data_IF_947977543970
#
_entry.id   IF_947977543970
#
_cell.length_a   1.000
_cell.length_b   1.000
_cell.length_c   1.000
_cell.angle_alpha   90.00
_cell.angle_beta   90.00
_cell.angle_gamma   90.00
#
_symmetry.space_group_name_H-M   'P 1'
#
loop_
_entity.id
_entity.type
_entity.pdbx_description
1 polymer ?
#
# COMPACT_ATOMS: atom_id res chain seq x y z
N UNK A 1 8.38 -56.44 -15.32
CA UNK A 1 8.02 -55.17 -16.24
C UNK A 1 6.32 -54.27 -15.34
N UNK A 2 6.33 -53.87 -14.31
CA UNK A 2 4.98 -53.28 -13.74
C UNK A 2 4.64 -51.78 -14.16
N UNK A 3 3.55 -51.82 -15.13
CA UNK A 3 3.47 -50.44 -15.03
C UNK A 3 2.68 -49.82 -14.40
N UNK A 4 3.12 -48.56 -13.66
CA UNK A 4 2.67 -47.46 -13.29
C UNK A 4 2.15 -46.41 -13.79
N UNK A 5 0.60 -46.46 -13.91
CA UNK A 5 -0.29 -45.80 -13.90
C UNK A 5 -0.18 -44.46 -13.34
N UNK A 6 0.69 -43.39 -13.67
CA UNK A 6 -0.05 -42.03 -13.21
C UNK A 6 -1.04 -41.49 -13.33
N UNK A 7 -2.35 -41.80 -12.58
CA UNK A 7 -3.25 -40.64 -12.39
C UNK A 7 -3.66 -39.39 -12.00
N UNK A 8 -3.22 -38.64 -13.48
CA UNK A 8 -3.48 -37.13 -12.96
C UNK A 8 -4.88 -37.09 -12.54
N UNK A 9 -5.13 -36.19 -11.20
CA UNK A 9 -5.73 -35.79 -10.63
C UNK A 9 -6.24 -34.54 -10.51
N UNK A 10 -6.71 -34.22 -12.11
CA UNK A 10 -7.07 -33.03 -12.53
C UNK A 10 -8.17 -32.43 -11.01
N UNK A 11 -7.92 -31.57 -10.44
CA UNK A 11 -8.41 -30.83 -9.68
C UNK A 11 -9.18 -29.98 -10.12
N UNK A 12 -10.41 -29.84 -11.15
CA UNK A 12 -11.15 -29.22 -11.33
C UNK A 12 -11.74 -27.57 -10.29
N UNK A 13 -10.86 -26.71 -10.47
CA UNK A 13 -11.07 -25.62 -8.93
C UNK A 13 -12.82 -25.37 -10.14
N UNK A 14 -13.51 -25.70 -9.51
CA UNK A 14 -14.88 -24.87 -9.66
C UNK A 14 -14.92 -24.12 -8.63
N UNK A 15 -15.26 -22.72 -9.69
CA UNK A 15 -15.00 -21.36 -9.11
C UNK A 15 -16.35 -21.90 -8.25
N UNK A 16 -16.30 -21.70 -6.34
CA UNK A 16 -16.88 -21.43 -5.59
C UNK A 16 -17.70 -20.64 -5.87
N UNK A 17 -18.91 -21.05 -6.18
CA UNK A 17 -20.53 -20.36 -6.22
C UNK A 17 -20.55 -19.28 -5.22
N UNK A 18 -20.13 -18.02 -5.94
CA UNK A 18 -20.26 -16.88 -4.93
C UNK A 18 -21.85 -16.56 -4.58
N UNK A 19 -22.15 -16.95 -3.21
CA UNK A 19 -23.80 -16.62 -3.50
C UNK A 19 -24.15 -15.18 -3.09
N UNK A 20 -24.82 -15.10 -4.16
CA UNK A 20 -25.84 -13.71 -3.99
C UNK A 20 -25.70 -12.96 -3.16
N UNK A 21 -25.08 -11.88 -2.40
CA UNK A 21 -25.37 -11.30 -1.24
C UNK A 21 -27.03 -10.84 -1.63
N UNK A 22 -28.06 -11.21 -0.89
CA UNK A 22 -29.02 -10.42 -0.82
C UNK A 22 -28.89 -9.05 -0.61
N UNK A 23 -30.22 -8.31 -1.36
CA UNK A 23 -30.39 -6.56 -0.92
C UNK A 23 -30.48 -7.03 0.64
N UNK A 24 -31.18 -7.48 1.37
CA UNK A 24 -31.70 -8.09 2.58
C UNK A 24 -30.66 -7.95 3.56
N UNK A 25 -29.66 -8.38 2.90
CA UNK A 25 -28.31 -9.26 3.38
C UNK A 25 -27.11 -7.88 3.71
N UNK A 26 -27.21 -7.42 2.54
CA UNK A 26 -26.54 -6.28 2.64
C UNK A 26 -27.19 -5.00 3.52
N UNK A 27 -28.43 -4.94 3.39
CA UNK A 27 -28.97 -3.81 4.29
C UNK A 27 -28.76 -4.17 5.55
N UNK A 28 -28.93 -5.42 6.10
CA UNK A 28 -28.69 -5.82 7.23
C UNK A 28 -27.13 -5.73 7.72
N UNK A 29 -26.07 -6.06 7.42
CA UNK A 29 -24.80 -6.04 7.03
C UNK A 29 -24.16 -4.11 7.31
N UNK A 30 -25.14 -3.32 6.40
CA UNK A 30 -24.45 -1.93 5.78
C UNK A 30 -25.61 -1.06 5.89
N UNK A 31 -26.54 -0.87 6.86
CA UNK A 31 -27.72 -0.05 7.05
C UNK A 31 -26.96 1.27 6.14
N UNK A 32 -26.48 1.74 6.28
CA UNK A 32 -26.28 3.15 5.83
C UNK A 32 -25.41 3.24 4.50
N UNK A 33 -25.00 1.82 3.78
CA UNK A 33 -24.42 1.97 2.70
C UNK A 33 -25.27 1.76 1.35
N UNK A 34 -26.39 2.10 0.67
CA UNK A 34 -26.76 1.62 -0.45
C UNK A 34 -26.60 0.39 -1.45
N UNK A 35 -27.46 -0.51 -0.96
CA UNK A 35 -27.22 -1.56 -1.96
C UNK A 35 -26.72 -1.51 -3.80
N UNK A 36 -25.89 -2.41 -3.90
CA UNK A 36 -25.02 -1.88 -5.61
C UNK A 36 -26.02 -2.06 -6.50
N UNK A 37 -26.80 -0.79 -7.17
CA UNK A 37 -27.31 -0.89 -8.49
C UNK A 37 -26.94 -1.35 -9.60
N UNK A 38 -27.78 -2.41 -10.18
CA UNK A 38 -27.01 -2.70 -11.15
C UNK A 38 -27.24 -2.06 -12.44
N UNK A 39 -26.45 -1.10 -12.79
CA UNK A 39 -26.18 -0.68 -14.27
C UNK A 39 -25.03 -1.95 -14.77
N UNK A 40 -24.56 -2.56 -14.65
CA UNK A 40 -23.79 -3.81 -15.58
C UNK A 40 -24.32 -5.00 -15.47
N UNK A 41 -24.79 -5.35 -16.10
CA UNK A 41 -25.29 -6.66 -16.70
C UNK A 41 -24.76 -7.68 -16.60
N UNK A 42 -23.10 -7.95 -16.93
CA UNK A 42 -22.08 -8.09 -16.77
C UNK A 42 -21.48 -8.63 -15.82
N UNK A 43 -21.86 -7.12 -15.30
CA UNK A 43 -20.87 -7.24 -14.06
C UNK A 43 -21.48 -7.84 -12.23
N UNK A 44 -22.62 -8.03 -12.32
CA UNK A 44 -23.56 -7.91 -11.24
C UNK A 44 -23.14 -9.20 -9.98
N UNK A 45 -22.91 -10.10 -10.26
CA UNK A 45 -22.30 -11.02 -9.44
C UNK A 45 -21.53 -11.12 -8.99
N UNK A 46 -20.22 -11.02 -9.52
CA UNK A 46 -18.80 -10.87 -9.31
C UNK A 46 -18.33 -9.47 -8.49
N UNK A 47 -19.33 -8.61 -8.92
CA UNK A 47 -19.56 -7.15 -8.40
C UNK A 47 -19.91 -6.86 -6.96
N UNK A 48 -21.33 -7.76 -6.48
CA UNK A 48 -21.72 -7.34 -5.47
C UNK A 48 -21.08 -8.60 -4.66
N UNK A 49 -20.35 -9.83 -4.75
CA UNK A 49 -19.49 -10.53 -4.09
C UNK A 49 -18.57 -9.15 -3.63
N UNK A 50 -17.76 -8.75 -4.58
CA UNK A 50 -16.73 -8.00 -4.14
C UNK A 50 -16.52 -6.54 -3.64
N UNK A 51 -17.88 -5.95 -3.77
CA UNK A 51 -17.96 -5.02 -3.07
C UNK A 51 -18.56 -5.67 -1.74
N UNK A 52 -19.26 -6.06 -1.64
CA UNK A 52 -19.37 -7.03 0.18
C UNK A 52 -18.21 -7.43 0.61
N UNK A 53 -17.14 -8.28 0.09
CA UNK A 53 -15.95 -8.57 0.58
C UNK A 53 -14.86 -7.89 0.84
N UNK A 54 -15.07 -6.67 0.01
CA UNK A 54 -14.56 -5.28 0.73
C UNK A 54 -14.92 -4.31 1.52
N UNK A 55 -16.10 -4.11 1.41
CA UNK A 55 -16.69 -3.86 2.41
C UNK A 55 -16.82 -4.38 4.09
N UNK A 56 -16.92 -5.78 4.28
CA UNK A 56 -16.51 -6.62 5.21
C UNK A 56 -15.37 -6.42 5.28
N UNK A 57 -14.17 -6.56 4.49
CA UNK A 57 -12.87 -6.18 4.98
C UNK A 57 -12.70 -4.58 5.58
N UNK A 58 -13.31 -3.66 5.23
CA UNK A 58 -12.77 -2.63 5.45
C UNK A 58 -13.40 -2.01 7.05
N UNK A 59 -14.54 -2.96 7.01
CA UNK A 59 -15.86 -2.12 7.99
C UNK A 59 -15.27 -3.36 9.18
N UNK A 60 -14.40 -4.65 8.98
CA UNK A 60 -14.33 -5.38 10.17
C UNK A 60 -13.04 -5.12 10.09
N UNK A 61 -12.31 -4.34 9.39
CA UNK A 61 -11.30 -3.52 9.86
C UNK A 61 -10.96 -2.00 10.50
N UNK A 62 -12.49 -1.97 10.68
CA UNK A 62 -12.74 -0.35 11.49
C UNK A 62 -13.35 -0.76 12.71
N UNK A 63 -13.84 -1.99 12.74
CA UNK A 63 -14.26 -2.53 14.54
C UNK A 63 -13.33 -3.23 15.10
N UNK A 64 -13.24 -3.54 15.85
CA UNK A 64 -12.01 -4.30 16.92
C UNK A 64 -11.41 -5.63 16.18
N UNK A 65 -10.81 -5.79 15.55
CA UNK A 65 -9.85 -7.08 14.65
C UNK A 65 -10.25 -8.38 15.81
N UNK A 66 -10.99 -8.17 16.92
CA UNK A 66 -11.07 -9.72 17.46
C UNK A 66 -11.63 -10.72 16.57
N UNK A 67 -12.78 -10.19 15.59
CA UNK A 67 -13.45 -11.61 14.45
C UNK A 67 -12.85 -11.70 14.00
N UNK A 68 -11.43 -11.04 13.20
CA UNK A 68 -10.37 -11.41 12.33
C UNK A 68 -9.07 -11.97 12.85
N UNK A 69 -8.81 -12.62 13.96
CA UNK A 69 -7.59 -13.38 14.22
C UNK A 69 -7.00 -12.03 15.55
N UNK A 70 -8.09 -10.63 15.74
CA UNK A 70 -7.63 -9.91 16.01
C UNK A 70 -6.63 -8.75 16.49
N UNK A 71 -5.52 -8.52 15.53
CA UNK A 71 -4.64 -7.80 15.44
C UNK A 71 -5.34 -6.54 15.92
N UNK A 72 -4.50 -5.56 16.38
CA UNK A 72 -4.32 -4.32 17.07
C UNK A 72 -4.21 -3.51 16.25
N UNK A 73 -4.53 -1.94 16.42
CA UNK A 73 -4.48 -0.94 15.62
C UNK A 73 -3.50 0.11 16.55
N UNK A 74 -2.81 0.91 15.68
CA UNK A 74 -2.17 2.29 16.11
C UNK A 74 -3.02 3.34 15.57
N UNK A 75 -3.91 4.00 16.01
CA UNK A 75 -4.69 4.96 15.69
C UNK A 75 -4.34 6.17 16.09
N UNK A 76 -4.31 7.39 14.56
CA UNK A 76 -3.37 8.75 13.88
C UNK A 76 -5.15 9.21 14.45
N UNK A 77 -4.66 11.05 15.27
CA UNK A 77 -5.53 11.54 14.91
C UNK A 77 -5.49 12.45 13.24
N UNK A 78 -6.61 13.06 12.49
CA UNK A 78 -6.76 13.85 12.03
C UNK A 78 -5.43 14.98 12.14
N UNK A 79 -4.88 15.95 11.21
CA UNK A 79 -4.71 16.92 11.03
C UNK A 79 -5.48 18.34 11.95
N UNK A 80 -4.82 18.81 12.97
CA UNK A 80 -5.18 20.07 13.00
C UNK A 80 -5.76 21.08 12.17
N UNK A 81 -5.05 21.02 10.91
CA UNK A 81 -5.31 22.21 9.89
C UNK A 81 -4.98 20.91 8.49
N UNK A 82 -6.33 20.65 8.28
CA UNK A 82 -6.75 19.82 7.53
C UNK A 82 -6.54 20.30 5.94
N UNK A 83 -5.22 20.23 4.90
CA UNK A 83 -5.30 20.64 3.77
C UNK A 83 -6.83 20.77 2.85
N UNK A 84 -6.93 21.77 2.54
CA UNK A 84 -8.01 22.12 1.52
C UNK A 84 -7.65 21.67 -0.10
N UNK A 85 -7.63 20.81 -0.55
CA UNK A 85 -7.35 20.38 -1.91
C UNK A 85 -8.49 21.44 -2.67
N UNK A 86 -7.74 22.36 -3.16
CA UNK A 86 -9.15 22.98 -4.75
C UNK A 86 -9.56 21.84 -5.25
N UNK A 87 -10.94 22.45 -4.99
CA UNK A 87 -11.89 21.76 -5.84
C UNK A 87 -12.62 22.41 -7.19
N UNK A 88 -12.04 21.37 -8.38
CA UNK A 88 -12.79 22.17 -9.48
C UNK A 88 -13.32 20.98 -10.03
N UNK A 89 -14.22 20.29 -9.64
CA UNK A 89 -14.96 18.89 -10.24
C UNK A 89 -15.56 19.41 -11.66
N UNK A 90 -15.18 18.74 -12.70
CA UNK A 90 -15.94 18.02 -13.69
C UNK A 90 -16.90 16.88 -13.65
N UNK A 91 -17.76 16.49 -14.84
CA UNK A 91 -18.22 15.57 -14.65
C UNK A 91 -17.07 14.38 -15.93
N UNK A 92 -17.37 13.24 -15.30
CA UNK A 92 -16.12 12.29 -15.50
C UNK A 92 -16.54 11.64 -17.42
N UNK A 93 -15.53 12.32 -18.18
CA UNK A 93 -16.18 12.38 -19.58
C UNK A 93 -16.45 10.81 -19.82
N UNK A 94 -17.29 10.68 -20.86
CA UNK A 94 -18.45 9.08 -21.11
C UNK A 94 -17.27 8.10 -21.17
N UNK A 95 -15.98 8.21 -22.28
CA UNK A 95 -14.68 7.05 -22.29
C UNK A 95 -14.16 6.88 -20.92
N UNK A 96 -14.27 7.50 -20.00
CA UNK A 96 -13.13 7.38 -18.55
C UNK A 96 -14.30 6.67 -17.53
N UNK A 97 -15.57 6.97 -17.64
CA UNK A 97 -16.67 6.96 -16.73
C UNK A 97 -16.81 5.44 -17.36
N UNK A 98 -17.09 4.82 -18.83
CA UNK A 98 -17.29 3.27 -19.24
C UNK A 98 -15.94 2.66 -18.69
N UNK A 99 -14.91 3.38 -18.75
CA UNK A 99 -13.63 2.39 -18.43
C UNK A 99 -13.90 2.18 -17.10
N UNK A 100 -14.16 3.14 -15.96
CA UNK A 100 -14.21 2.92 -14.35
C UNK A 100 -14.93 1.99 -14.10
N UNK A 101 -16.11 2.56 -14.53
CA UNK A 101 -17.72 1.50 -14.03
C UNK A 101 -17.72 0.26 -14.69
N UNK A 102 -16.69 -0.27 -15.88
CA UNK A 102 -16.96 -1.76 -16.56
C UNK A 102 -15.64 -2.86 -15.55
N UNK A 103 -14.70 -1.96 -14.91
CA UNK A 103 -13.90 -2.41 -14.23
C UNK A 103 -14.38 -2.46 -12.36
N UNK A 104 -13.44 -3.37 -12.25
CA UNK A 104 -13.46 -3.61 -10.72
C UNK A 104 -12.83 -1.89 -9.72
N UNK A 105 -13.04 -1.03 -10.09
CA UNK A 105 -12.25 0.38 -10.11
C UNK A 105 -13.93 0.38 -8.86
N UNK A 106 -13.39 0.85 -7.70
CA UNK A 106 -14.50 1.92 -6.52
C UNK A 106 -14.33 2.97 -6.73
N UNK A 107 -12.87 3.62 -6.63
CA UNK A 107 -12.97 4.92 -7.31
C UNK A 107 -11.86 5.49 -7.89
N UNK A 108 -12.10 6.77 -8.66
CA UNK A 108 -11.06 7.18 -9.42
C UNK A 108 -11.00 8.94 -8.77
N UNK A 109 -9.75 9.46 -8.52
CA UNK A 109 -9.82 10.54 -7.93
C UNK A 109 -8.84 11.42 -9.10
N UNK A 110 -8.42 12.39 -9.76
CA UNK A 110 -7.45 13.22 -10.71
C UNK A 110 -7.17 14.43 -10.29
N UNK A 111 -5.78 14.81 -10.19
CA UNK A 111 -5.20 15.68 -9.18
C UNK A 111 -4.66 16.45 -10.44
N UNK A 112 -4.54 17.80 -10.52
CA UNK A 112 -3.63 18.58 -12.02
C UNK A 112 -3.49 19.92 -11.08
N UNK A 113 -2.36 20.43 -11.59
CA UNK A 113 -2.21 22.21 -11.10
C UNK A 113 -2.99 22.65 -10.01
N UNK A 114 -2.29 21.88 -9.06
CA UNK A 114 -3.55 22.39 -7.82
C UNK A 114 -4.73 22.05 -7.42
N UNK A 115 -5.05 21.49 -8.37
CA UNK A 115 -7.14 21.27 -8.12
C UNK A 115 -7.06 19.44 -8.25
N UNK A 116 -8.39 19.11 -7.51
CA UNK A 116 -9.00 17.82 -7.70
C UNK A 116 -10.21 18.05 -9.41
N UNK A 117 -9.86 17.62 -10.05
CA UNK A 117 -10.48 17.63 -11.68
C UNK A 117 -11.28 16.75 -11.46
N UNK A 118 -11.24 15.09 -11.45
CA UNK A 118 -12.19 14.48 -11.74
C UNK A 118 -12.29 13.67 -9.91
N UNK A 119 -13.58 13.85 -9.37
CA UNK A 119 -13.95 12.69 -8.10
C UNK A 119 -14.98 11.59 -8.40
N UNK A 120 -14.82 10.56 -8.79
CA UNK A 120 -15.61 9.56 -9.36
C UNK A 120 -15.86 8.46 -7.74
N UNK A 121 -16.28 8.17 -7.93
CA UNK A 121 -16.55 6.90 -6.66
C UNK A 121 -18.11 6.16 -6.64
N UNK A 122 -18.51 4.71 -6.54
CA UNK A 122 -19.56 4.21 -6.63
C UNK A 122 -20.09 4.22 -5.43
N UNK A 123 -21.64 4.44 -5.28
CA UNK A 123 -22.50 4.78 -4.51
C UNK A 123 -22.41 4.15 -3.04
N UNK A 124 -21.44 3.05 -2.80
CA UNK A 124 -21.14 2.57 -1.42
C UNK A 124 -19.99 2.83 -1.18
N UNK A 125 -19.48 3.83 -1.59
CA UNK A 125 -17.83 4.44 -1.21
C UNK A 125 -17.84 5.46 -0.30
N UNK A 126 -17.65 5.13 1.07
CA UNK A 126 -17.79 6.19 1.88
C UNK A 126 -16.45 7.25 1.97
N UNK A 127 -16.58 8.33 1.80
CA UNK A 127 -15.16 9.21 1.93
C UNK A 127 -14.31 9.36 3.07
N UNK A 128 -15.08 8.84 4.40
CA UNK A 128 -14.46 9.53 5.82
C UNK A 128 -13.78 7.96 6.18
N UNK A 129 -13.89 6.64 5.37
CA UNK A 129 -14.03 5.61 6.01
C UNK A 129 -12.41 5.23 5.60
N UNK A 130 -11.37 4.79 6.59
CA UNK A 130 -9.96 4.30 6.22
C UNK A 130 -10.48 3.02 5.22
N UNK A 131 -9.65 3.55 3.89
CA UNK A 131 -9.30 2.22 3.20
C UNK A 131 -7.71 1.72 3.33
N UNK A 132 -7.76 0.64 3.39
CA UNK A 132 -6.75 -0.62 3.70
C UNK A 132 -5.36 -0.03 2.30
N UNK A 133 -4.30 0.18 2.70
CA UNK A 133 -3.55 0.93 1.30
C UNK A 133 -3.23 -0.64 0.31
N UNK A 134 -3.21 -1.62 1.38
CA UNK A 134 -2.02 -2.91 1.23
C UNK A 134 -0.64 -2.52 0.85
N UNK A 135 0.01 -2.85 -0.79
CA UNK A 135 1.91 -2.67 -0.69
C UNK A 135 1.62 -1.22 -0.74
N UNK A 136 0.14 -0.34 -1.31
CA UNK A 136 0.91 1.67 -0.99
C UNK A 136 1.40 1.74 0.64
N UNK A 137 0.95 1.09 1.31
CA UNK A 137 1.71 1.38 2.79
C UNK A 137 2.98 1.62 2.99
N UNK A 138 3.26 0.57 1.91
CA UNK A 138 5.27 0.71 1.82
C UNK A 138 5.71 2.48 1.83
N UNK A 139 4.74 2.84 0.66
CA UNK A 139 5.78 4.52 0.12
C UNK A 139 5.33 5.08 1.23
N UNK A 140 4.65 4.97 2.34
CA UNK A 140 4.27 5.92 3.34
C UNK A 140 5.31 5.80 4.43
N UNK A 141 6.15 4.32 4.18
CA UNK A 141 7.26 4.06 5.61
C UNK A 141 8.29 4.78 4.76
N UNK A 142 8.28 4.48 3.06
CA UNK A 142 9.32 5.27 2.59
C UNK A 142 10.16 6.70 2.57
N UNK A 143 8.47 7.66 2.52
CA UNK A 143 8.44 8.95 3.50
C UNK A 143 8.81 9.02 4.82
N UNK A 144 8.32 8.15 5.67
CA UNK A 144 8.65 8.21 6.99
C UNK A 144 10.40 8.16 7.19
N UNK A 145 11.35 7.48 6.40
CA UNK A 145 12.64 6.92 6.18
C UNK A 145 13.59 8.30 5.75
N UNK A 146 12.73 9.11 4.90
CA UNK A 146 13.49 10.15 4.29
C UNK A 146 13.45 11.00 5.24
N UNK A 147 12.06 11.20 5.67
CA UNK A 147 11.87 12.35 7.20
C UNK A 147 12.85 11.84 8.20
N UNK A 148 12.91 10.84 8.52
CA UNK A 148 13.89 10.74 9.82
C UNK A 148 15.16 10.86 9.31
N UNK A 149 15.67 10.41 8.16
CA UNK A 149 17.11 10.71 7.12
C UNK A 149 17.02 12.10 7.48
N UNK A 150 16.67 13.23 7.13
CA UNK A 150 16.72 14.68 6.81
C UNK A 150 16.88 14.78 8.63
N UNK A 151 16.24 14.23 9.87
CA UNK A 151 16.64 14.56 10.94
C UNK A 151 17.68 13.90 11.41
N UNK A 152 18.65 13.71 10.70
CA UNK A 152 19.95 12.41 11.58
C UNK A 152 19.47 11.58 12.34
N UNK A 153 18.57 10.98 12.43
CA UNK A 153 17.89 9.91 13.17
C UNK A 153 18.31 8.65 12.64
N UNK A 154 18.55 8.26 11.37
CA UNK A 154 18.74 6.97 10.92
C UNK A 154 19.83 7.11 9.90
N UNK A 155 20.68 5.92 10.20
CA UNK A 155 21.70 5.33 8.92
C UNK A 155 21.09 4.20 8.59
N UNK A 156 21.28 4.64 7.09
CA UNK A 156 21.03 3.57 6.16
C UNK A 156 21.80 2.31 6.03
N UNK A 157 23.14 2.79 5.66
CA UNK A 157 24.26 1.82 5.73
C UNK A 157 24.43 1.38 7.15
N UNK A 158 23.42 1.12 8.40
CA UNK A 158 23.36 0.76 9.50
C UNK A 158 22.81 -0.53 9.10
N UNK A 159 22.98 -1.83 9.56
CA UNK A 159 22.30 -3.16 9.73
C UNK A 159 20.82 -2.71 10.33
N UNK A 160 19.82 -3.91 10.00
CA UNK A 160 18.46 -3.90 11.15
C UNK A 160 19.03 -4.27 12.73
N UNK A 161 20.36 -5.06 13.07
CA UNK A 161 20.52 -5.39 14.06
C UNK A 161 20.90 -4.53 14.81
N UNK A 162 21.35 -2.75 14.07
CA UNK A 162 21.84 -2.21 15.02
C UNK A 162 20.78 -1.13 15.75
N UNK A 163 19.77 -1.31 14.89
CA UNK A 163 18.25 -0.86 15.66
C UNK A 163 17.77 -1.58 16.41
N UNK A 164 17.36 -3.25 15.66
CA UNK A 164 16.91 -4.09 16.24
C UNK A 164 17.75 -5.17 16.85
N UNK A 165 18.14 -4.67 17.65
CA UNK A 165 19.19 -6.06 18.29
C UNK A 165 18.85 -7.34 18.39
N UNK A 166 17.55 -8.18 18.36
CA UNK A 166 17.01 -8.54 18.56
C UNK A 166 16.94 -9.94 17.05
N UNK A 167 17.79 -9.03 16.63
CA UNK A 167 17.78 -9.63 14.96
C UNK A 167 19.35 -10.13 15.15
N UNK A 168 19.88 -10.00 15.92
CA UNK A 168 21.26 -9.98 15.68
C UNK A 168 22.05 -11.13 14.82
N UNK A 169 21.19 -12.64 15.02
CA UNK A 169 21.72 -13.55 15.15
C UNK A 169 20.79 -14.43 13.82
N UNK A 170 20.08 -13.26 13.27
CA UNK A 170 19.17 -13.74 12.14
C UNK A 170 19.96 -13.06 10.67
N UNK A 171 19.31 -13.89 9.37
CA UNK A 171 20.09 -13.41 8.27
C UNK A 171 19.58 -11.93 7.88
N UNK A 172 18.88 -11.40 8.27
CA UNK A 172 18.22 -10.26 8.68
C UNK A 172 18.66 -9.09 8.97
N UNK A 173 19.00 -9.40 10.43
CA UNK A 173 20.43 -8.56 10.88
C UNK A 173 21.04 -8.02 10.45
N UNK A 174 21.87 -8.80 9.59
CA UNK A 174 22.80 -8.25 8.60
C UNK A 174 22.56 -7.28 7.40
N UNK A 175 21.33 -7.22 7.07
CA UNK A 175 20.66 -6.70 6.02
C UNK A 175 20.90 -5.47 6.44
N UNK A 176 20.86 -4.19 5.48
CA UNK A 176 21.09 -2.99 5.36
C UNK A 176 19.37 -1.81 5.21
N UNK A 177 19.40 -0.90 6.00
CA UNK A 177 18.09 -0.40 5.63
C UNK A 177 17.91 0.14 4.02
N UNK A 178 18.95 0.50 3.62
CA UNK A 178 18.82 0.81 2.66
C UNK A 178 18.78 -0.43 1.66
N UNK A 179 19.16 -1.30 2.19
CA UNK A 179 19.38 -2.86 0.75
C UNK A 179 17.62 -2.94 1.08
N UNK A 180 16.70 -3.08 2.37
CA UNK A 180 15.64 -3.48 2.54
C UNK A 180 14.63 -2.18 1.97
N UNK A 181 14.99 -0.98 2.17
CA UNK A 181 13.97 0.47 1.12
C UNK A 181 14.06 -0.24 -0.83
N UNK A 182 14.96 -0.46 -0.75
CA UNK A 182 15.20 -1.02 -2.09
C UNK A 182 14.64 -2.40 -2.68
N UNK A 183 14.43 -2.81 -2.13
CA UNK A 183 14.21 -4.65 -1.92
C UNK A 183 14.76 -5.44 -2.62
N UNK A 184 16.29 -5.04 -1.62
CA UNK A 184 17.50 -5.60 -2.39
C UNK A 184 18.23 -6.27 -1.44
N UNK A 185 17.97 -6.65 -0.32
CA UNK A 185 18.26 -8.01 0.69
C UNK A 185 18.75 -9.34 0.27
N UNK A 186 18.60 -9.75 -0.65
CA UNK A 186 19.38 -10.69 -1.63
C UNK A 186 18.51 -12.28 -1.02
N UNK A 187 17.39 -12.34 0.22
CA UNK A 187 16.88 -12.93 0.78
C UNK A 187 16.46 -14.40 -0.62
N UNK A 188 16.48 -15.68 -0.94
CA UNK A 188 15.93 -16.61 -1.42
C UNK A 188 15.23 -17.33 -0.63
N UNK A 189 14.92 -17.20 0.06
CA UNK A 189 13.93 -17.97 1.38
C UNK A 189 12.77 -16.89 1.27
N UNK A 190 11.93 -16.76 0.59
CA UNK A 190 10.62 -16.16 0.71
C UNK A 190 9.52 -16.84 0.02
N UNK A 191 8.97 -17.19 1.26
CA UNK A 191 8.30 -16.49 1.79
C UNK A 191 7.16 -15.61 0.95
N UNK A 192 6.33 -16.67 0.01
CA UNK A 192 5.42 -16.17 -0.81
C UNK A 192 4.18 -16.04 1.12
N UNK A 193 3.41 -15.24 0.75
CA UNK A 193 1.82 -14.51 1.33
C UNK A 193 2.51 -14.97 3.17
N UNK A 194 3.29 -14.23 3.54
CA UNK A 194 3.58 -14.60 4.83
C UNK A 194 2.78 -13.15 5.76
N UNK A 195 2.23 -12.21 5.17
CA UNK A 195 1.68 -11.47 5.38
C UNK A 195 0.05 -12.49 6.06
N UNK A 196 -0.19 -13.84 5.58
CA UNK A 196 -1.72 -14.16 5.75
C UNK A 196 -1.49 -14.93 7.44
N UNK A 197 0.19 -15.47 7.74
CA UNK A 197 0.64 -15.70 9.20
C UNK A 197 0.23 -14.36 9.79
N UNK A 198 1.14 -13.55 9.75
CA UNK A 198 1.51 -12.19 10.70
C UNK A 198 -0.22 -11.80 11.01
N UNK A 199 -1.27 -11.65 10.01
CA UNK A 199 -2.42 -11.31 9.96
C UNK A 199 -3.45 -12.18 10.70
N UNK A 200 -2.99 -13.41 10.83
CA UNK A 200 -3.70 -14.36 11.12
C UNK A 200 -3.11 -14.39 13.24
N UNK A 201 -2.18 -13.81 13.27
CA UNK A 201 -1.52 -13.93 14.48
C UNK A 201 -0.80 -15.38 14.94
N UNK A 202 -0.67 -16.18 13.75
CA UNK A 202 0.28 -17.40 14.09
C UNK A 202 1.78 -16.86 14.11
N UNK A 203 2.16 -15.82 14.18
CA UNK A 203 3.89 -15.69 13.94
C UNK A 203 4.28 -13.71 14.12
N UNK A 204 4.42 -13.35 14.72
CA UNK A 204 5.00 -11.97 14.64
C UNK A 204 6.31 -11.50 13.72
N UNK A 205 6.20 -10.68 13.78
CA UNK A 205 7.27 -9.98 12.65
C UNK A 205 9.05 -10.37 12.98
N UNK A 206 8.98 -10.15 13.79
CA UNK A 206 10.81 -10.49 15.06
C UNK A 206 10.87 -12.01 14.42
N UNK A 207 9.40 -13.01 15.12
CA UNK A 207 9.95 -14.25 14.85
C UNK A 207 10.23 -14.74 13.79
N UNK A 208 9.11 -14.05 12.84
CA UNK A 208 9.00 -14.04 11.47
C UNK A 208 10.55 -13.96 10.86
N UNK A 209 11.42 -13.20 11.08
CA UNK A 209 12.98 -12.85 10.65
C UNK A 209 13.72 -13.62 11.48
N UNK A 210 13.52 -13.88 12.36
CA UNK A 210 14.26 -14.74 13.44
C UNK A 210 14.11 -15.86 12.74
N UNK A 211 13.46 -16.41 12.12
CA UNK A 211 13.66 -17.84 11.15
C UNK A 211 15.02 -18.26 10.50
N UNK A 212 15.44 -17.36 9.79
CA UNK A 212 16.25 -17.46 9.03
C UNK A 212 17.69 -16.97 9.60
N UNK A 213 18.82 -18.09 9.68
CA UNK A 213 19.98 -17.90 10.42
C UNK A 213 20.82 -17.00 9.82
N UNK A 214 21.92 -15.84 10.59
CA UNK A 214 22.80 -15.66 10.35
C UNK A 214 23.90 -15.98 9.35
N UNK A 215 23.84 -17.55 9.09
CA UNK A 215 25.13 -18.45 8.72
C UNK A 215 24.66 -18.71 7.67
N UNK A 216 23.18 -18.41 7.02
CA UNK A 216 23.04 -18.57 5.55
C UNK A 216 23.48 -17.64 4.94
N UNK A 217 24.02 -18.91 3.82
CA UNK A 217 24.50 -17.09 3.04
C UNK A 217 23.88 -16.92 1.91
N UNK A 218 24.28 -15.72 1.62
CA UNK A 218 23.49 -14.40 0.97
C UNK A 218 23.57 -15.08 -0.80
N UNK A 219 21.84 -15.24 -0.95
CA UNK A 219 22.25 -15.96 -2.43
C UNK A 219 23.06 -14.73 -3.39
N UNK A 220 24.15 -14.42 -3.15
CA UNK A 220 24.86 -13.88 -4.32
C UNK A 220 24.70 -12.68 -5.01
N UNK A 221 23.52 -12.83 -5.36
CA UNK A 221 23.35 -11.57 -6.62
C UNK A 221 22.54 -10.26 -5.99
N UNK A 222 23.22 -8.84 -6.36
CA UNK A 222 22.16 -7.79 -6.23
C UNK A 222 20.75 -8.12 -7.06
N UNK A 223 19.98 -8.59 -6.84
CA UNK A 223 18.70 -8.90 -7.16
C UNK A 223 17.71 -7.98 -6.98
N UNK A 224 17.03 -7.34 -7.34
CA UNK A 224 15.41 -6.82 -6.55
C UNK A 224 14.46 -7.89 -6.43
N UNK A 225 14.40 -8.08 -5.63
CA UNK A 225 13.27 -9.29 -4.59
C UNK A 225 12.12 -8.30 -4.10
N UNK A 226 11.18 -8.21 -4.39
CA UNK A 226 9.76 -7.53 -3.62
C UNK A 226 9.27 -8.37 -2.92
N UNK A 227 9.53 -8.20 -1.48
CA UNK A 227 9.22 -9.06 -0.20
C UNK A 227 8.85 -7.97 0.89
N UNK A 228 7.56 -8.16 1.10
CA UNK A 228 6.89 -7.60 2.18
C UNK A 228 7.83 -7.49 3.93
N UNK A 229 8.66 -8.45 4.08
CA UNK A 229 9.35 -8.86 5.29
C UNK A 229 10.43 -7.66 5.54
N UNK A 230 10.89 -6.91 3.99
CA UNK A 230 11.98 -6.22 3.98
C UNK A 230 11.02 -4.67 4.27
N UNK A 231 9.79 -4.41 4.37
CA UNK A 231 9.10 -3.13 4.88
C UNK A 231 8.70 -3.14 6.32
N UNK A 232 8.36 -4.47 6.74
CA UNK A 232 8.03 -4.74 7.80
C UNK A 232 9.23 -4.60 9.09
N UNK A 233 10.30 -4.91 8.99
CA UNK A 233 11.81 -4.64 9.50
C UNK A 233 11.99 -3.73 9.23
N UNK A 234 12.06 -2.55 8.45
CA UNK A 234 11.97 -0.88 8.95
C UNK A 234 11.17 -0.58 9.68
N UNK A 235 9.57 -1.09 9.95
CA UNK A 235 9.12 -0.58 11.02
C UNK A 235 9.41 -0.98 12.47
N UNK A 236 10.12 -2.26 12.53
CA UNK A 236 10.83 -2.55 13.94
C UNK A 236 11.84 -1.49 14.07
N UNK A 237 12.66 -1.18 13.58
CA UNK A 237 13.80 -0.40 13.65
C UNK A 237 13.21 1.07 13.64
N UNK A 238 12.37 2.06 13.27
CA UNK A 238 11.31 2.78 13.52
C UNK A 238 11.01 2.56 15.00
N UNK A 239 9.93 1.40 15.36
CA UNK A 239 9.54 1.93 16.90
C UNK A 239 11.08 2.08 17.36
N UNK A 240 11.94 1.30 17.56
CA UNK A 240 12.89 1.07 18.02
C UNK A 240 13.45 2.52 18.35
N UNK A 241 14.08 3.11 16.99
CA UNK A 241 14.36 5.14 16.75
C UNK A 241 13.83 5.68 17.54
N UNK A 242 12.31 5.59 17.42
CA UNK A 242 11.08 6.51 18.07
C UNK A 242 10.18 6.22 19.40
N UNK A 243 10.95 4.89 20.25
CA UNK A 243 10.81 4.49 21.31
C UNK A 243 9.28 3.99 21.47
N UNK A 244 9.29 2.99 20.73
CA UNK A 244 8.20 2.38 20.70
C UNK A 244 6.98 3.24 20.13
N UNK A 245 5.58 2.28 19.80
CA UNK A 245 4.59 2.59 19.36
C UNK A 245 3.94 3.83 20.06
N UNK A 246 4.41 4.76 21.14
CA UNK A 246 3.75 6.01 21.71
C UNK A 246 4.82 6.78 21.03
N UNK A 247 5.77 6.59 20.87
CA UNK A 247 6.80 7.56 19.84
C UNK A 247 6.43 7.91 18.56
N UNK A 248 6.75 6.47 18.36
CA UNK A 248 6.05 6.96 16.47
C UNK A 248 4.59 7.30 15.90
N UNK A 249 3.96 6.96 17.07
CA UNK A 249 2.46 7.93 16.86
C UNK A 249 2.76 9.22 17.10
N UNK A 250 3.12 9.89 18.56
CA UNK A 250 3.58 11.16 18.67
C UNK A 250 3.94 12.28 16.83
N UNK A 251 5.58 10.76 16.74
CA UNK A 251 5.87 11.80 16.03
C UNK A 251 5.66 11.49 14.47
N UNK A 252 4.87 10.31 14.02
CA UNK A 252 4.22 10.26 12.48
C UNK A 252 2.58 11.17 12.39
N UNK A 253 2.23 11.91 13.54
CA UNK A 253 1.06 12.94 13.51
C UNK A 253 1.89 14.13 13.39
N UNK A 254 2.92 14.54 13.76
CA UNK A 254 3.43 15.60 13.62
C UNK A 254 4.59 15.63 12.22
N UNK A 255 4.80 14.51 11.83
CA UNK A 255 5.61 15.06 10.98
C UNK A 255 5.35 14.58 9.41
N UNK A 256 4.03 13.39 9.33
CA UNK A 256 2.90 13.04 8.47
C UNK A 256 1.77 13.47 8.70
N UNK A 257 1.35 13.28 9.68
CA UNK A 257 -0.23 13.89 9.39
C UNK A 257 -0.38 14.86 9.34
N UNK A 258 0.14 15.91 9.81
CA UNK A 258 0.65 17.60 10.23
C UNK A 258 0.65 18.23 8.63
N UNK A 259 1.80 17.56 8.42
CA UNK A 259 2.42 18.28 6.97
C UNK A 259 1.56 17.65 5.59
N UNK A 260 0.95 16.85 5.73
CA UNK A 260 -0.23 16.35 4.71
C UNK A 260 -1.23 16.60 4.66
N UNK A 261 -1.78 17.05 5.86
CA UNK A 261 -3.12 17.84 6.16
C UNK A 261 -4.17 16.63 6.14
N UNK A 262 -3.90 15.91 6.80
CA UNK A 262 -4.75 14.30 6.81
C UNK A 262 -6.32 15.02 7.14
N UNK A 263 -7.27 14.79 6.64
CA UNK A 263 -8.58 15.60 7.27
C UNK A 263 -9.32 14.37 8.12
N UNK A 264 -8.95 12.73 7.89
CA UNK A 264 -9.66 11.76 8.78
C UNK A 264 -9.03 11.37 9.68
N UNK A 265 -8.87 10.49 10.90
CA UNK A 265 -8.49 9.39 11.41
C UNK A 265 -7.74 8.45 10.64
N UNK A 266 -6.60 7.74 10.70
CA UNK A 266 -6.11 6.83 9.84
C UNK A 266 -5.36 5.95 11.24
N UNK A 267 -4.71 4.80 10.74
CA UNK A 267 -4.53 3.86 11.75
C UNK A 267 -3.62 2.72 11.06
N UNK A 268 -2.50 2.33 11.35
CA UNK A 268 -2.05 1.39 10.90
C UNK A 268 -1.82 -0.13 11.85
N UNK A 269 -1.92 -1.27 11.47
CA UNK A 269 -2.15 -2.60 12.45
C UNK A 269 -1.07 -2.89 12.66
N UNK A 270 -1.08 -3.50 13.51
CA UNK A 270 0.09 -4.28 14.57
C UNK A 270 -0.20 -5.64 14.33
N UNK A 271 1.13 -6.46 14.53
CA UNK A 271 1.45 -7.89 14.66
C UNK A 271 0.95 -8.24 15.84
N UNK A 272 0.77 -9.60 16.51
CA UNK A 272 0.75 -9.38 17.99
C UNK A 272 1.37 -9.47 19.11
N UNK A 273 2.76 -9.08 18.74
CA UNK A 273 3.54 -8.23 19.76
C UNK A 273 3.37 -6.86 19.88
N UNK A 274 2.94 -6.29 18.76
CA UNK A 274 2.19 -4.68 18.83
C UNK A 274 3.52 -4.06 18.03
N UNK A 275 4.08 -4.61 17.14
CA UNK A 275 4.99 -4.14 15.68
C UNK A 275 4.41 -3.86 14.71
N UNK A 276 4.49 -2.67 14.17
CA UNK A 276 3.70 -1.69 12.75
C UNK A 276 4.26 -2.74 11.58
N UNK A 277 2.76 -3.33 10.75
CA UNK A 277 2.88 -4.00 10.07
C UNK A 277 2.92 -2.67 8.90
N UNK A 278 3.94 -2.54 8.14
CA UNK A 278 4.10 -1.28 7.17
C UNK A 278 4.19 -1.76 6.16
N UNK A 279 4.29 -2.92 5.33
CA UNK A 279 3.72 -3.53 4.03
C UNK A 279 3.26 -3.51 3.98
N UNK A 280 1.53 -3.48 4.43
CA UNK A 280 0.28 -3.52 4.13
C UNK A 280 -0.73 -3.15 4.71
N UNK A 281 -0.45 -2.24 5.75
CA UNK A 281 -1.42 -1.72 6.69
C UNK A 281 -1.97 -0.63 7.25
N UNK A 282 -1.08 0.34 6.09
CA UNK A 282 -1.62 1.99 6.58
C UNK A 282 -3.33 2.03 6.21
N UNK A 283 -4.15 2.74 6.81
CA UNK A 283 -5.60 2.64 6.64
C UNK A 283 -5.58 4.38 6.65
N UNK A 284 -6.16 4.67 5.12
CA UNK A 284 -6.58 6.32 5.45
C UNK A 284 -7.70 6.00 4.39
N UNK A 285 -8.63 7.11 4.74
CA UNK A 285 -9.67 8.03 3.96
C UNK A 285 -8.85 8.00 2.17
N UNK A 286 -9.75 7.69 1.14
CA UNK A 286 -9.46 7.51 -0.18
C UNK A 286 -9.07 9.33 -0.21
N UNK A 287 -9.46 10.46 0.38
CA UNK A 287 -9.12 11.40 0.02
C UNK A 287 -7.76 11.79 1.16
N UNK A 288 -7.28 11.06 2.16
CA UNK A 288 -5.96 11.18 2.85
C UNK A 288 -4.92 10.44 1.65
N UNK A 289 -5.72 9.53 1.28
CA UNK A 289 -4.70 9.32 0.20
C UNK A 289 -4.11 10.24 -1.00
N UNK A 290 -5.00 10.65 -1.25
CA UNK A 290 -4.81 11.87 -2.63
C UNK A 290 -3.53 12.89 -1.70
N UNK A 291 -4.01 13.24 -0.52
CA UNK A 291 -3.65 14.21 0.29
C UNK A 291 -1.64 13.81 0.55
N UNK A 292 -1.52 12.55 1.02
CA UNK A 292 -0.33 12.08 0.87
C UNK A 292 0.23 11.67 -0.63
N UNK A 293 -0.34 11.56 -1.49
CA UNK A 293 0.23 11.70 -2.97
C UNK A 293 0.53 13.27 -3.56
N UNK A 294 -0.60 14.04 -2.75
CA UNK A 294 0.20 15.85 -2.91
C UNK A 294 1.58 15.94 -2.01
N UNK A 295 1.15 15.35 -1.29
CA UNK A 295 2.31 15.86 -0.10
C UNK A 295 3.59 15.41 -0.80
N UNK A 296 3.81 14.20 -1.17
CA UNK A 296 4.93 13.17 -1.16
C UNK A 296 5.61 14.11 -3.11
N UNK A 297 4.28 14.61 -3.32
CA UNK A 297 4.95 15.44 -5.01
C UNK A 297 5.49 16.57 -4.57
N UNK A 298 4.37 17.55 -3.70
CA UNK A 298 5.21 18.84 -3.19
C UNK A 298 6.56 18.58 -2.91
N UNK A 299 7.00 17.73 -1.61
CA UNK A 299 8.44 17.20 -1.36
C UNK A 299 9.34 16.59 -2.47
N UNK A 300 8.80 16.24 -3.79
CA UNK A 300 9.63 16.03 -4.99
C UNK A 300 9.68 16.99 -5.89
N UNK A 301 8.67 18.18 -5.76
CA UNK A 301 9.06 19.85 -6.25
C UNK A 301 9.70 20.47 -5.71
N UNK A 302 9.77 20.78 -4.37
CA UNK A 302 10.46 21.38 -3.61
C UNK A 302 12.05 21.75 -3.56
N UNK A 303 12.76 22.04 -4.24
CA UNK A 303 14.51 22.09 -4.46
C UNK A 303 15.34 22.20 -2.79
N UNK A 304 14.32 22.89 -1.99
CA UNK A 304 14.79 23.22 -0.31
C UNK A 304 14.90 22.04 0.18
N UNK A 305 13.32 21.42 -0.02
CA UNK A 305 13.33 20.34 0.91
C UNK A 305 14.20 18.72 0.92
N UNK A 306 14.58 18.84 2.32
CA UNK A 306 15.71 17.67 2.45
C UNK A 306 15.01 16.38 1.56
N UNK A 307 14.14 15.90 1.96
CA UNK A 307 13.14 14.32 2.39
C UNK A 307 12.61 14.12 0.85
N UNK A 308 12.62 15.57 -0.30
CA UNK A 308 12.84 15.49 -1.60
C UNK A 308 14.12 15.47 -2.19
N UNK A 309 14.50 16.22 -2.20
CA UNK A 309 16.06 15.91 -2.50
C UNK A 309 16.75 14.21 -2.17
N UNK A 310 16.65 14.19 -1.06
CA UNK A 310 17.21 12.38 -1.12
C UNK A 310 16.45 11.32 -1.79
N UNK A 311 14.94 11.76 -1.67
CA UNK A 311 14.01 11.04 -2.29
C UNK A 311 14.34 10.56 -3.95
N UNK A 312 14.79 12.21 -4.88
CA UNK A 312 15.30 12.33 -5.91
C UNK A 312 16.27 11.67 -6.05
N UNK A 313 17.44 11.43 -5.16
CA UNK A 313 18.49 11.19 -5.23
C UNK A 313 19.02 9.92 -5.44
N UNK A 314 17.93 8.91 -4.67
CA UNK A 314 17.71 7.81 -4.36
C UNK A 314 16.96 6.97 -5.46
N UNK A 315 16.12 8.04 -6.30
CA UNK A 315 15.32 7.47 -7.84
C UNK A 315 16.27 7.53 -8.48
N UNK A 316 17.06 8.27 -8.87
CA UNK A 316 18.28 8.49 -10.24
C UNK A 316 19.20 7.03 -9.72
N UNK A 317 19.02 6.78 -8.44
CA UNK A 317 20.42 5.78 -8.23
C UNK A 317 19.60 4.40 -8.40
N UNK A 318 17.73 4.24 -8.56
CA UNK A 318 17.39 3.08 -8.32
C UNK A 318 17.65 2.21 -8.77
N UNK A 319 17.61 0.83 -8.30
CA UNK A 319 17.81 -0.50 -9.03
C UNK A 319 16.92 -0.74 -9.94
N UNK A 320 17.01 -1.76 -11.01
CA UNK A 320 16.25 -2.13 -12.16
C UNK A 320 15.39 -3.48 -11.50
N UNK A 321 14.06 -3.28 -11.89
CA UNK A 321 13.05 -4.27 -11.43
C UNK A 321 12.93 -5.10 -12.34
N UNK A 322 12.62 -6.37 -12.72
CA UNK A 322 12.08 -7.03 -14.01
C UNK A 322 10.49 -6.57 -14.50
N UNK A 323 10.15 -5.61 -14.01
CA UNK A 323 8.51 -5.27 -14.23
C UNK A 323 8.78 -4.13 -14.71
N UNK A 324 7.95 -4.47 -16.14
CA UNK A 324 7.19 -3.74 -17.10
C UNK A 324 6.97 -2.52 -17.16
N UNK A 325 5.86 -2.07 -16.03
CA UNK A 325 5.32 -1.63 -15.65
C UNK A 325 6.06 -0.73 -14.70
N UNK A 326 7.10 -0.74 -14.21
CA UNK A 326 8.06 -0.42 -13.37
C UNK A 326 9.25 -0.10 -12.97
N UNK A 327 10.17 -0.03 -14.09
CA UNK A 327 11.78 -0.93 -14.82
C UNK A 327 12.43 -0.42 -13.45
N UNK A 328 12.03 0.31 -12.22
CA UNK A 328 13.32 0.68 -11.13
C UNK A 328 12.24 0.80 -9.88
N UNK A 329 12.94 0.66 -8.92
CA UNK A 329 12.26 1.13 -7.50
C UNK A 329 13.35 1.03 -6.67
N UNK A 330 12.83 2.40 -5.90
CA UNK A 330 13.93 2.21 -4.64
C UNK A 330 12.86 3.36 -3.63
N UNK A 331 13.35 3.45 -2.35
CA UNK A 331 12.67 4.15 -1.29
C UNK A 331 11.29 3.53 -1.02
N UNK A 332 10.86 2.26 -1.02
CA UNK A 332 9.53 1.99 -1.45
C UNK A 332 8.35 2.23 -2.28
N UNK A 333 9.31 2.95 -3.53
CA UNK A 333 8.25 3.25 -4.62
C UNK A 333 8.47 2.32 -5.94
N UNK A 334 7.76 2.32 -6.35
CA UNK A 334 7.71 1.80 -7.80
C UNK A 334 7.48 3.05 -8.62
N UNK A 335 9.12 2.82 -9.56
CA UNK A 335 9.42 4.21 -10.23
C UNK A 335 9.65 3.87 -11.84
N UNK A 336 9.04 4.76 -12.59
CA UNK A 336 9.22 4.92 -13.87
C UNK A 336 7.85 4.06 -14.74
N UNK A 337 7.69 3.68 -16.16
CA UNK A 337 6.75 3.01 -16.40
C UNK A 337 5.74 3.71 -17.42
N UNK A 338 5.03 2.66 -17.77
CA UNK A 338 3.56 3.63 -18.83
C UNK A 338 4.20 4.54 -19.72
N UNK A 339 5.13 5.09 -20.15
CA UNK A 339 5.79 5.60 -21.13
C UNK A 339 5.80 6.96 -20.42
N UNK A 340 5.33 7.50 -19.04
CA UNK A 340 5.85 8.51 -18.41
C UNK A 340 6.95 8.28 -17.67
N UNK A 341 7.96 8.97 -18.14
CA UNK A 341 8.86 9.37 -17.16
C UNK A 341 9.19 9.97 -15.63
N UNK A 342 9.94 9.62 -14.98
CA UNK A 342 9.79 9.86 -13.70
C UNK A 342 8.60 9.98 -13.08
N UNK A 343 8.00 9.00 -13.35
CA UNK A 343 6.35 8.44 -12.87
C UNK A 343 6.76 8.13 -11.48
N UNK A 344 6.44 8.56 -10.29
CA UNK A 344 6.44 7.65 -9.08
C UNK A 344 5.20 7.22 -8.65
N UNK A 345 5.00 5.85 -7.98
CA UNK A 345 4.16 5.00 -8.02
C UNK A 345 3.89 4.49 -6.47
N UNK A 346 2.80 4.72 -5.98
CA UNK A 346 2.36 3.90 -4.91
C UNK A 346 1.62 2.83 -4.94
N UNK A 347 1.54 1.76 -5.24
CA UNK A 347 0.88 0.74 -5.32
C UNK A 347 0.41 -0.85 -4.51
N UNK A 348 -0.97 -0.75 -4.05
CA UNK A 348 -1.07 -1.76 -3.39
C UNK A 348 -2.09 -2.63 -4.23
N UNK A 349 -2.33 -3.98 -3.89
CA UNK A 349 -3.23 -5.07 -4.38
C UNK A 349 -4.53 -4.82 -4.79
N UNK A 350 -5.26 -4.89 -5.87
CA UNK A 350 -6.40 -4.69 -6.22
C UNK A 350 -6.23 -3.36 -6.34
N UNK A 351 -5.30 -2.92 -7.46
CA UNK A 351 -5.40 -1.48 -8.02
C UNK A 351 -6.03 -0.49 -6.69
N UNK A 352 -4.95 -0.69 -5.87
CA UNK A 352 -4.97 0.78 -5.06
C UNK A 352 -3.64 1.58 -4.93
N UNK A 353 -3.77 2.21 -6.34
CA UNK A 353 -2.66 3.14 -6.66
C UNK A 353 -2.95 4.44 -6.56
N UNK A 354 -1.89 5.36 -6.63
CA UNK A 354 -1.49 6.19 -6.48
C UNK A 354 -0.37 6.45 -7.34
N UNK A 355 -0.63 7.19 -8.52
CA UNK A 355 0.27 7.75 -10.09
C UNK A 355 0.48 9.00 -10.16
N UNK A 356 1.84 9.54 -9.53
CA UNK A 356 2.56 10.97 -9.43
C UNK A 356 3.63 11.07 -10.72
N UNK A 357 2.89 12.22 -11.55
CA UNK A 357 3.86 12.00 -12.85
C UNK A 357 4.22 14.10 -11.91
N UNK A 358 5.53 13.63 -10.84
CA UNK A 358 5.13 15.11 -10.19
C UNK A 358 6.03 16.53 -11.15
N UNK A 359 6.36 15.87 -12.52
CA UNK A 359 6.66 17.13 -12.68
C UNK A 359 5.94 17.79 -13.67
N UNK A 360 4.93 17.09 -14.08
CA UNK A 360 3.54 17.32 -14.41
C UNK A 360 2.46 18.22 -13.89
N UNK A 361 2.58 17.92 -12.35
CA UNK A 361 1.66 18.24 -11.23
C UNK A 361 0.67 17.85 -11.43
N UNK A 362 0.68 16.23 -11.56
CA UNK A 362 -0.68 15.39 -11.94
C UNK A 362 -0.56 14.25 -11.02
N UNK A 363 -1.78 13.52 -10.74
CA UNK A 363 -1.64 12.13 -9.61
C UNK A 363 -3.29 11.77 -10.63
N UNK A 364 -2.92 10.29 -10.69
CA UNK A 364 -4.29 9.73 -10.74
C UNK A 364 -4.16 8.56 -9.88
N UNK A 365 -5.57 9.02 -9.27
CA UNK A 365 -5.91 7.38 -7.79
C UNK A 365 -6.77 7.08 -8.35
N UNK A 366 -6.56 5.22 -7.79
CA UNK A 366 -7.54 4.70 -7.86
C UNK A 366 -7.53 3.85 -6.30
N UNK A 367 -8.79 3.27 -6.01
CA UNK A 367 -8.91 2.47 -5.45
C UNK A 367 -9.75 1.58 -5.50
N UNK A 368 -9.81 0.02 -5.65
CA UNK A 368 -10.21 -1.25 -6.05
C UNK A 368 -9.91 -2.38 -5.91
N UNK A 369 -10.20 -3.63 -6.65
CA UNK A 369 -10.11 -4.81 -6.19
C UNK A 369 -9.80 -5.40 -7.89
N UNK A 370 -9.60 -4.93 -8.41
CA UNK A 370 -9.23 -5.99 -10.04
C UNK A 370 -7.84 -6.10 -9.99
N UNK A 371 -7.46 -7.49 -10.73
CA UNK A 371 -6.52 -8.32 -10.48
C UNK A 371 -6.02 -7.70 -11.67
N UNK A 372 -6.29 -7.68 -12.88
CA UNK A 372 -6.49 -7.85 -14.29
C UNK A 372 -6.18 -6.51 -15.04
N UNK A 373 -6.79 -5.49 -14.65
CA UNK A 373 -6.69 -4.47 -15.75
C UNK A 373 -5.23 -3.52 -15.77
N UNK A 374 -5.29 -3.23 -17.59
CA UNK A 374 -4.26 -2.22 -17.46
C UNK A 374 -3.94 -0.84 -17.45
N UNK A 375 -3.11 -0.42 -15.91
CA UNK A 375 -3.35 1.34 -15.80
C UNK A 375 -2.94 1.59 -17.08
N UNK A 376 -2.13 1.39 -17.79
CA UNK A 376 -1.73 2.28 -19.34
C UNK A 376 -2.96 3.06 -19.74
N UNK A 377 -4.06 2.15 -20.04
CA UNK A 377 -5.16 2.80 -20.88
C UNK A 377 -6.20 3.60 -19.64
N UNK A 378 -5.55 3.65 -18.68
CA UNK A 378 -6.29 4.67 -17.54
C UNK A 378 -5.59 5.86 -18.09
N UNK A 379 -3.91 6.13 -17.98
CA UNK A 379 -3.35 6.71 -18.07
C UNK A 379 -3.60 7.75 -19.56
N UNK A 380 -3.25 6.81 -20.57
CA UNK A 380 -3.84 7.67 -21.98
C UNK A 380 -5.22 8.06 -22.01
N UNK A 381 -6.31 7.39 -21.04
CA UNK A 381 -7.35 8.49 -21.49
C UNK A 381 -7.47 9.75 -20.46
N UNK A 382 -6.42 9.87 -19.47
CA UNK A 382 -6.65 10.91 -18.64
C UNK A 382 -5.14 11.73 -18.86
N UNK A 383 -4.66 11.66 -19.50
CA UNK A 383 -3.44 12.43 -19.91
C UNK A 383 -2.66 12.74 -20.84
N UNK A 384 -3.19 11.71 -21.95
CA UNK A 384 -3.28 12.05 -23.58
C UNK A 384 -4.33 12.23 -24.27
#
# INVERSE_FOLDING_TARGET
>A
MKKIFFLFILLFYTPANSAEVSKKEWNKKFPNVSYPKDNCEKCSRAHADWAYGWYRKATLMNRDYKSNGGLKSLNFNKSKNPSKIKKNINSLPKNIFNFVNNRDIMSLMVYENGELIYNWKRDYVDNSKPINGESRSKSIVGVVVATLKCQNKIDLNKNHSFYTKELKDSYYGNVTVLQSLNMMARDEYIVGYELNEIHRKKIDILTKANKYRSDLESPGENKFRYHNINTDLIMLDLFNILKGKKGFKKWFEKNIVEPAGFSNKSKLLLDKKGNGIGSSSFYLSREDWMRFGVYTMSLLNDPNKCEGKFLRDSFNKAPKTFKKFAPNYAMQFWLNGYGVKDLVQMRGHGLRLSLLDWKNNRIIQTNGFAISWKPQKLIDLIWN
#
